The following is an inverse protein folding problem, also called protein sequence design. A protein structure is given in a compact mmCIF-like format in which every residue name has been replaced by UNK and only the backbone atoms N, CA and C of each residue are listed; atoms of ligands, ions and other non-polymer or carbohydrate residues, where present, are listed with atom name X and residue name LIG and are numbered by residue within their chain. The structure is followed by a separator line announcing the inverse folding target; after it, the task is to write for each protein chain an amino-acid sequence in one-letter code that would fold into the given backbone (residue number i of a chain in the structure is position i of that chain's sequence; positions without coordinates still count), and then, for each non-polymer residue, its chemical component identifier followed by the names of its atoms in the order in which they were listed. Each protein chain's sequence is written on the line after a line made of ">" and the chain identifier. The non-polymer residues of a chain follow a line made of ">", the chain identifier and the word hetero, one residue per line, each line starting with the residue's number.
data_IF_426791771008
#
_entry.id   IF_426791771008
#
_cell.length_a   1.000
_cell.length_b   1.000
_cell.length_c   1.000
_cell.angle_alpha   90.00
_cell.angle_beta   90.00
_cell.angle_gamma   90.00
#
_symmetry.space_group_name_H-M   'P 1'
#
loop_
_entity.id
_entity.type
_entity.pdbx_description
1 polymer ?
#
# COMPACT_ATOMS: atom_id res chain seq x y z
N UNK A 1 -31.95 1.25 -13.48
CA UNK A 1 -31.00 0.00 -13.17
C UNK A 1 -29.99 -0.12 -13.04
N UNK A 2 -29.78 0.04 -11.56
CA UNK A 2 -28.42 0.36 -10.63
C UNK A 2 -27.33 -0.86 -11.10
N UNK A 3 -26.42 -0.61 -12.15
CA UNK A 3 -25.28 -1.45 -12.41
C UNK A 3 -24.55 -2.18 -11.63
N UNK A 4 -24.03 -3.07 -11.66
CA UNK A 4 -23.09 -4.37 -11.19
C UNK A 4 -22.38 -3.83 -10.02
N UNK A 5 -22.21 -3.76 -8.78
CA UNK A 5 -21.36 -3.49 -7.69
C UNK A 5 -19.84 -4.69 -7.87
N UNK A 6 -18.79 -3.12 -8.06
CA UNK A 6 -17.12 -3.65 -8.08
C UNK A 6 -16.78 -3.77 -7.34
N UNK A 7 -15.66 -4.61 -6.39
CA UNK A 7 -14.59 -4.39 -5.59
C UNK A 7 -13.62 -3.68 -6.65
N UNK A 8 -13.02 -2.98 -6.59
CA UNK A 8 -11.24 -2.58 -7.02
C UNK A 8 -10.59 -2.99 -5.83
N UNK A 9 -9.58 -3.65 -6.24
CA UNK A 9 -8.41 -3.89 -5.42
C UNK A 9 -6.58 -3.38 -6.22
N UNK A 10 -6.55 -2.41 -5.67
CA UNK A 10 -4.96 -1.65 -5.54
C UNK A 10 -3.94 -3.02 -4.69
N UNK A 11 -3.65 -3.30 -5.14
CA UNK A 11 -2.17 -4.45 -4.87
C UNK A 11 -1.23 -3.95 -4.89
N UNK A 12 -0.68 -3.32 -3.10
CA UNK A 12 0.76 -2.69 -3.39
C UNK A 12 1.67 -3.86 -2.35
N UNK A 13 2.34 -3.72 -2.45
CA UNK A 13 4.01 -4.65 -1.25
C UNK A 13 3.51 -4.48 0.26
N UNK A 14 2.37 -3.08 0.85
CA UNK A 14 2.04 -3.22 2.06
C UNK A 14 0.77 -4.14 2.39
N UNK A 15 0.25 -4.42 1.12
CA UNK A 15 -1.09 -5.23 1.26
C UNK A 15 -2.31 -4.48 0.62
N UNK A 16 -3.13 -5.19 -0.29
CA UNK A 16 -3.94 -4.85 -0.85
C UNK A 16 -5.04 -3.64 -0.29
N UNK A 17 -5.04 -2.53 -1.21
CA UNK A 17 -6.13 -1.45 -0.79
C UNK A 17 -7.46 -1.59 -1.33
N UNK A 18 -8.32 -1.39 -1.19
CA UNK A 18 -9.70 -0.76 -1.75
C UNK A 18 -9.81 0.26 -2.17
N UNK A 19 -10.83 0.44 -3.25
CA UNK A 19 -11.15 1.39 -3.67
C UNK A 19 -13.16 1.46 -2.90
N UNK A 20 -13.06 2.54 -2.10
CA UNK A 20 -14.03 2.56 -1.30
C UNK A 20 -15.44 3.61 -2.13
N UNK A 21 -14.57 4.73 -2.94
CA UNK A 21 -15.47 5.66 -3.54
C UNK A 21 -14.74 6.43 -4.64
N UNK A 22 -15.39 6.52 -5.29
CA UNK A 22 -15.19 7.70 -6.82
C UNK A 22 -16.62 8.28 -6.94
N UNK A 23 -16.28 9.42 -6.38
CA UNK A 23 -17.30 10.36 -6.14
C UNK A 23 -16.81 12.01 -6.72
N UNK A 24 -18.01 12.61 -7.58
CA UNK A 24 -17.69 14.06 -7.70
C UNK A 24 -17.77 15.01 -6.42
N UNK A 25 -16.61 15.90 -6.08
CA UNK A 25 -16.43 16.53 -5.06
C UNK A 25 -16.31 18.27 -5.70
N UNK A 26 -17.28 18.78 -5.85
CA UNK A 26 -17.02 20.37 -6.46
C UNK A 26 -15.86 21.32 -5.36
N UNK A 27 -15.99 21.06 -4.64
CA UNK A 27 -15.41 21.90 -3.66
C UNK A 27 -13.66 21.76 -3.34
N UNK A 28 -13.36 20.84 -4.48
CA UNK A 28 -11.70 20.33 -3.86
C UNK A 28 -11.27 21.12 -5.42
N UNK A 29 -10.05 22.03 -5.41
CA UNK A 29 -9.15 22.62 -6.41
C UNK A 29 -8.92 21.65 -7.49
N UNK A 30 -8.84 20.47 -7.03
CA UNK A 30 -8.80 19.41 -8.46
C UNK A 30 -9.27 17.88 -7.92
N UNK A 31 -8.63 17.32 -8.59
CA UNK A 31 -9.12 15.72 -8.36
C UNK A 31 -7.73 15.28 -7.07
N UNK A 32 -8.06 14.50 -6.30
CA UNK A 32 -7.43 14.49 -5.50
C UNK A 32 -7.91 12.65 -4.74
N UNK A 33 -6.64 12.02 -4.10
CA UNK A 33 -6.84 10.89 -3.59
C UNK A 33 -6.79 10.82 -2.04
N UNK A 34 -7.38 9.72 -1.33
CA UNK A 34 -7.24 9.78 0.21
C UNK A 34 -7.55 8.66 1.06
N UNK A 35 -6.78 8.18 2.01
CA UNK A 35 -7.30 7.10 2.63
C UNK A 35 -8.31 7.26 3.87
N UNK A 36 -9.32 5.92 3.49
CA UNK A 36 -10.13 6.38 4.71
C UNK A 36 -10.08 6.77 5.94
N UNK A 37 -11.00 7.86 6.69
CA UNK A 37 -10.48 8.37 7.62
C UNK A 37 -10.01 9.72 8.09
N UNK A 38 -9.08 9.53 6.93
CA UNK A 38 -8.33 11.04 6.23
C UNK A 38 -8.80 12.48 5.49
N UNK A 39 -8.25 13.51 5.76
CA UNK A 39 -8.96 14.89 5.02
C UNK A 39 -7.18 15.20 4.07
N UNK A 40 -6.55 14.57 4.27
CA UNK A 40 -5.30 15.28 3.73
C UNK A 40 -5.06 14.09 2.54
N UNK A 41 -4.86 15.05 1.32
CA UNK A 41 -4.37 14.05 0.43
C UNK A 41 -3.70 13.26 0.25
N UNK A 42 -3.27 11.97 -0.53
CA UNK A 42 -2.61 11.06 -0.41
C UNK A 42 -1.20 11.31 -1.32
N UNK A 43 -0.01 11.22 -0.75
CA UNK A 43 1.29 12.08 -1.21
C UNK A 43 1.45 11.82 -3.06
N UNK A 44 0.91 10.83 -3.88
CA UNK A 44 0.88 10.82 -5.05
C UNK A 44 -0.47 11.24 -5.97
N UNK A 45 -1.70 11.95 -4.92
CA UNK A 45 -2.80 12.63 -5.52
C UNK A 45 -2.39 13.95 -6.49
N UNK A 46 -1.31 14.49 -6.37
CA UNK A 46 -0.84 15.47 -7.40
C UNK A 46 -0.61 14.69 -8.63
N UNK A 47 -0.02 13.41 -8.43
CA UNK A 47 0.14 12.61 -9.96
C UNK A 47 -1.45 12.42 -10.31
N UNK A 48 -1.94 11.45 -9.54
CA UNK A 48 -3.54 11.63 -10.07
C UNK A 48 -4.34 12.78 -10.39
N UNK A 49 -4.13 14.05 -9.87
CA UNK A 49 -4.43 15.16 -10.85
C UNK A 49 -4.22 15.24 -11.92
N UNK A 50 -2.90 15.20 -12.38
CA UNK A 50 -2.72 15.16 -13.92
C UNK A 50 -2.73 14.00 -14.84
N UNK A 51 -3.23 13.31 -14.18
CA UNK A 51 -4.22 11.73 -15.12
C UNK A 51 -5.35 12.05 -15.32
N UNK A 52 -5.96 13.17 -14.18
CA UNK A 52 -7.40 13.12 -14.70
C UNK A 52 -7.58 14.74 -15.43
N UNK A 53 -7.11 15.75 -15.21
CA UNK A 53 -7.08 17.12 -15.84
C UNK A 53 -7.71 16.95 -17.03
N UNK A 54 -8.03 18.37 -17.33
CA UNK A 54 -8.80 18.10 -19.32
C UNK A 54 -7.55 17.63 -19.99
N UNK A 55 -7.93 16.74 -20.93
CA UNK A 55 -7.32 16.66 -22.00
C UNK A 55 -5.92 15.33 -21.22
N UNK A 56 -6.08 14.84 -20.23
CA UNK A 56 -5.19 14.09 -19.61
C UNK A 56 -5.63 12.53 -19.72
N UNK A 57 -4.95 11.53 -19.75
CA UNK A 57 -5.38 10.05 -19.77
C UNK A 57 -6.94 10.01 -19.90
N UNK A 58 -7.05 10.13 -18.74
CA UNK A 58 -8.49 9.17 -17.75
C UNK A 58 -9.35 10.00 -18.98
N UNK A 59 -9.09 11.32 -19.24
CA UNK A 59 -10.31 12.33 -20.06
C UNK A 59 -11.03 11.47 -21.44
N UNK A 60 -10.10 10.60 -21.71
CA UNK A 60 -10.07 9.38 -23.06
C UNK A 60 -10.91 8.41 -22.64
N UNK A 61 -11.51 8.38 -21.36
CA UNK A 61 -11.77 7.15 -20.51
C UNK A 61 -13.74 6.96 -20.93
N UNK A 62 -14.00 8.18 -21.57
CA UNK A 62 -15.52 8.84 -21.25
C UNK A 62 -15.66 9.47 -19.14
N UNK A 63 -17.11 9.51 -19.30
CA UNK A 63 -17.61 10.42 -18.23
C UNK A 63 -17.63 11.61 -18.07
N UNK A 64 -17.92 12.45 -16.95
CA UNK A 64 -17.85 14.25 -16.58
C UNK A 64 -16.02 13.89 -16.02
N UNK A 65 -14.97 13.82 -16.72
CA UNK A 65 -13.61 14.04 -16.96
C UNK A 65 -13.22 15.57 -16.99
N UNK A 66 -12.77 15.96 -15.84
CA UNK A 66 -12.35 17.57 -16.08
C UNK A 66 -12.97 17.97 -14.80
N UNK A 67 -13.93 17.58 -13.88
CA UNK A 67 -14.50 17.96 -12.55
C UNK A 67 -13.72 17.57 -11.49
N UNK A 68 -13.60 18.11 -10.25
CA UNK A 68 -12.82 17.65 -9.06
C UNK A 68 -13.39 16.68 -8.48
N UNK A 69 -12.76 15.26 -8.26
CA UNK A 69 -13.59 14.26 -8.15
C UNK A 69 -12.69 13.69 -6.74
N UNK A 70 -13.34 13.27 -5.64
CA UNK A 70 -12.89 12.28 -4.61
C UNK A 70 -12.16 10.85 -5.20
N UNK A 71 -10.96 10.66 -5.32
CA UNK A 71 -10.73 8.77 -4.90
C UNK A 71 -10.66 8.25 -3.29
N UNK A 72 -11.16 7.98 -2.86
CA UNK A 72 -11.68 7.05 -1.72
C UNK A 72 -11.13 5.88 -1.50
N UNK A 73 -9.72 6.03 -0.92
CA UNK A 73 -8.94 3.81 -0.57
C UNK A 73 -9.28 3.99 1.17
N UNK A 74 -9.49 2.45 0.78
CA UNK A 74 -9.31 1.87 2.15
C UNK A 74 -7.67 2.38 3.53
N UNK A 75 -7.34 2.62 2.82
CA UNK A 75 -5.63 2.97 3.38
C UNK A 75 -4.54 3.78 3.06
N UNK A 76 -3.09 4.00 3.10
CA UNK A 76 -2.30 5.07 2.36
C UNK A 76 -1.55 4.16 1.59
N UNK A 77 -0.74 4.62 0.81
CA UNK A 77 0.82 4.32 0.72
C UNK A 77 1.21 5.32 -0.27
N UNK A 78 2.91 5.39 0.09
CA UNK A 78 3.52 6.32 0.17
C UNK A 78 4.23 6.62 -1.76
N UNK A 79 4.52 5.79 -2.42
CA UNK A 79 4.92 6.25 -3.40
C UNK A 79 4.85 4.40 -4.12
N UNK A 80 5.43 4.84 -5.68
CA UNK A 80 4.65 3.65 -7.28
C UNK A 80 4.00 4.43 -8.33
N UNK A 81 3.81 3.34 -8.93
CA UNK A 81 2.74 3.59 -9.86
C UNK A 81 2.00 3.08 -10.44
N UNK A 82 2.23 1.65 -9.90
CA UNK A 82 1.48 0.70 -9.94
C UNK A 82 -0.31 0.77 -9.47
N UNK A 83 -0.68 1.75 -9.19
CA UNK A 83 -1.87 2.41 -9.07
C UNK A 83 -2.75 3.13 -9.82
N UNK A 84 -2.04 3.28 -11.35
CA UNK A 84 -2.23 4.41 -11.90
C UNK A 84 -3.37 3.16 -12.61
N UNK A 85 -3.12 2.07 -13.26
CA UNK A 85 -4.39 0.94 -14.42
C UNK A 85 -5.57 0.59 -13.47
N UNK A 86 -5.57 0.00 -12.20
CA UNK A 86 -6.77 -0.02 -11.22
C UNK A 86 -7.42 1.73 -11.20
N UNK A 87 -6.80 2.40 -11.16
CA UNK A 87 -7.75 4.04 -10.83
C UNK A 87 -8.20 4.32 -12.45
N UNK A 88 -7.30 4.07 -12.99
CA UNK A 88 -8.07 4.07 -15.00
C UNK A 88 -9.28 3.79 -15.20
N UNK A 89 -8.85 2.23 -15.08
CA UNK A 89 -9.97 0.59 -14.52
C UNK A 89 -11.22 1.38 -14.44
N UNK A 90 -11.02 2.08 -12.89
CA UNK A 90 -12.40 2.50 -11.97
C UNK A 90 -13.24 3.70 -12.52
N UNK A 91 -12.56 5.05 -13.66
CA UNK A 91 -12.63 5.88 -14.41
C UNK A 91 -13.71 5.18 -15.09
N UNK A 92 -13.18 4.59 -16.41
CA UNK A 92 -13.62 3.61 -17.30
C UNK A 92 -14.63 3.28 -16.69
N UNK A 93 -14.65 2.34 -15.57
CA UNK A 93 -16.25 1.38 -15.14
C UNK A 93 -17.01 2.48 -14.41
N UNK A 94 -16.39 3.61 -14.36
CA UNK A 94 -17.47 4.63 -13.20
C UNK A 94 -17.97 5.48 -14.82
N UNK A 95 -17.79 6.01 -15.28
CA UNK A 95 -18.37 6.21 -17.12
C UNK A 95 -19.12 5.51 -17.73
N UNK A 96 -18.85 4.36 -16.71
CA UNK A 96 -20.34 2.88 -17.67
C UNK A 96 -21.10 2.60 -16.69
N UNK A 97 -21.34 3.58 -15.87
CA UNK A 97 -22.80 3.71 -14.63
C UNK A 97 -22.17 2.04 -13.75
N UNK A 98 -20.97 1.58 -13.58
CA UNK A 98 -20.65 0.79 -12.62
C UNK A 98 -20.70 1.35 -11.22
N UNK A 99 -21.07 0.53 -10.21
CA UNK A 99 -21.03 1.31 -9.01
C UNK A 99 -19.86 0.55 -8.03
N UNK A 100 -19.05 1.31 -6.57
CA UNK A 100 -17.72 0.42 -6.33
C UNK A 100 -18.82 -0.13 -5.10
N UNK A 101 -17.81 -1.22 -4.40
CA UNK A 101 -18.17 -1.45 -3.06
C UNK A 101 -16.39 -1.73 -2.57
N UNK A 102 -16.73 -1.42 -0.90
CA UNK A 102 -15.48 -2.09 -0.33
C UNK A 102 -15.57 -3.42 -0.01
N UNK A 103 -16.61 -3.54 0.36
CA UNK A 103 -16.96 -4.98 0.95
C UNK A 103 -17.03 -6.33 0.28
N UNK A 104 -15.76 -7.21 0.18
CA UNK A 104 -16.60 -7.76 -0.40
C UNK A 104 -17.53 -9.25 -1.06
N UNK A 105 -18.04 -9.42 0.19
CA UNK A 105 -19.31 -10.39 0.11
C UNK A 105 -20.13 -9.39 -0.25
N UNK A 106 -20.33 -7.65 -0.62
CA UNK A 106 -21.26 -7.08 -1.59
C UNK A 106 -20.87 -7.34 -2.88
N UNK A 107 -19.98 -7.23 -3.21
CA UNK A 107 -19.57 -7.41 -4.59
C UNK A 107 -19.91 -8.28 -5.79
N UNK A 108 -19.95 -7.62 -7.10
CA UNK A 108 -20.53 -9.05 -8.38
C UNK A 108 -19.40 -9.57 -8.52
N UNK A 109 -18.01 -8.60 -8.84
CA UNK A 109 -17.24 -8.69 -9.22
C UNK A 109 -16.01 -8.03 -8.58
N UNK A 110 -15.17 -8.57 -8.60
CA UNK A 110 -13.76 -8.16 -7.85
C UNK A 110 -12.73 -8.28 -9.00
N UNK A 111 -11.71 -6.81 -8.90
CA UNK A 111 -10.98 -6.43 -10.07
C UNK A 111 -10.28 -6.44 -9.58
N UNK A 112 -8.89 -7.24 -9.80
CA UNK A 112 -7.18 -7.16 -9.38
C UNK A 112 -6.74 -6.34 -10.35
N UNK A 113 -5.84 -5.55 -10.16
CA UNK A 113 -5.26 -4.95 -11.02
C UNK A 113 -3.80 -3.84 -10.66
N UNK A 114 -2.86 -4.31 -11.42
CA UNK A 114 -1.77 -3.43 -11.34
C UNK A 114 -0.94 -2.92 -12.56
N UNK A 115 -0.52 -1.66 -11.99
CA UNK A 115 0.49 -1.16 -13.00
C UNK A 115 0.58 0.39 -13.83
N UNK A 116 1.85 0.65 -14.04
CA UNK A 116 1.70 2.35 -14.44
C UNK A 116 0.67 2.21 -16.01
N UNK A 117 0.78 3.50 -16.57
CA UNK A 117 0.08 3.67 -18.09
C UNK A 117 1.16 5.04 -18.48
N UNK A 118 1.02 4.56 -19.64
CA UNK A 118 1.83 6.02 -20.24
C UNK A 118 0.41 7.13 -20.85
N UNK A 119 0.54 7.95 -21.99
CA UNK A 119 -0.18 9.35 -22.13
C UNK A 119 -1.53 8.50 -22.59
N UNK A 120 -1.65 7.12 -23.29
CA UNK A 120 -2.39 6.74 -24.72
C UNK A 120 -3.01 5.60 -23.63
N UNK A 121 -2.74 5.57 -22.59
CA UNK A 121 -3.47 4.67 -21.88
C UNK A 121 -3.00 2.97 -22.07
N UNK A 122 -1.50 2.96 -22.81
CA UNK A 122 -0.77 1.62 -22.67
C UNK A 122 -0.36 1.28 -21.47
N UNK A 123 -0.30 0.14 -21.19
CA UNK A 123 -0.22 -0.42 -19.30
C UNK A 123 1.16 -0.95 -20.08
N UNK A 124 2.06 0.12 -19.20
CA UNK A 124 3.61 -0.42 -18.99
C UNK A 124 4.35 -1.35 -18.65
N UNK A 125 5.27 -2.06 -19.46
CA UNK A 125 6.06 -3.02 -19.23
C UNK A 125 6.92 -3.09 -17.86
N UNK A 126 7.11 -3.83 -16.74
CA UNK A 126 7.59 -3.84 -15.99
C UNK A 126 7.71 -4.99 -14.72
N UNK A 127 8.67 -4.94 -13.85
CA UNK A 127 8.80 -5.59 -12.51
C UNK A 127 7.96 -4.78 -11.99
N UNK A 128 7.08 -5.91 -11.36
CA UNK A 128 5.62 -5.23 -10.46
C UNK A 128 5.76 -6.00 -8.96
N UNK A 129 6.64 -6.66 -8.73
CA UNK A 129 6.62 -7.56 -7.90
C UNK A 129 5.44 -8.33 -7.58
N UNK A 130 4.34 -8.79 -8.85
CA UNK A 130 3.24 -9.59 -9.06
C UNK A 130 3.13 -10.88 -7.68
N UNK A 131 3.94 -11.34 -7.93
CA UNK A 131 4.08 -12.49 -6.63
C UNK A 131 3.63 -12.09 -5.43
N UNK A 132 4.81 -11.60 -5.19
CA UNK A 132 4.31 -10.63 -3.78
C UNK A 132 3.17 -10.11 -3.21
N UNK A 133 2.70 -9.42 -4.54
CA UNK A 133 1.29 -8.42 -4.40
C UNK A 133 0.03 -10.04 -4.16
N UNK A 134 0.33 -10.68 -5.23
CA UNK A 134 -0.77 -12.04 -5.15
C UNK A 134 -0.79 -12.65 -3.61
N UNK A 135 0.57 -12.69 -3.17
CA UNK A 135 0.57 -13.53 -1.76
C UNK A 135 -0.21 -12.43 -1.12
N UNK A 136 0.24 -11.23 -0.68
CA UNK A 136 -0.78 -10.26 0.09
C UNK A 136 -2.11 -10.07 -0.13
N UNK A 137 -2.79 -10.46 -1.27
CA UNK A 137 -3.90 -10.16 -1.70
C UNK A 137 -4.52 -11.63 -1.22
N UNK A 138 -4.46 -12.54 -1.18
CA UNK A 138 -4.63 -13.90 -0.40
C UNK A 138 -6.15 -13.94 0.22
N UNK A 139 -5.61 -13.18 1.36
CA UNK A 139 -6.51 -12.89 2.92
C UNK A 139 -7.94 -12.61 2.22
N UNK A 140 -7.45 -11.55 1.29
CA UNK A 140 -8.69 -10.54 1.05
C UNK A 140 -9.74 -11.32 -0.29
N UNK A 141 -8.94 -11.82 -1.26
CA UNK A 141 -9.38 -12.63 -2.04
C UNK A 141 -10.25 -14.09 -1.68
N UNK A 142 -9.49 -14.98 -0.46
CA UNK A 142 -10.55 -15.31 0.30
C UNK A 142 -11.75 -15.31 1.13
N UNK A 143 -12.15 -13.96 1.41
CA UNK A 143 -13.38 -13.89 1.99
C UNK A 143 -14.35 -13.43 0.87
N UNK A 144 -14.35 -13.98 -0.01
CA UNK A 144 -15.80 -14.09 -1.53
C UNK A 144 -15.12 -14.96 -2.44
N UNK A 145 -14.82 -16.36 -2.20
CA UNK A 145 -14.54 -16.87 -3.31
C UNK A 145 -15.45 -17.68 -4.37
N UNK A 146 -16.20 -17.08 -3.75
CA UNK A 146 -17.05 -17.59 -4.53
C UNK A 146 -17.72 -16.56 -5.81
N UNK A 147 -17.44 -14.66 -5.71
CA UNK A 147 -17.40 -13.83 -6.59
C UNK A 147 -16.52 -14.25 -8.15
N UNK A 148 -17.25 -13.64 -9.03
CA UNK A 148 -16.00 -13.79 -10.21
C UNK A 148 -14.84 -12.87 -9.67
N UNK A 149 -13.61 -13.21 -10.25
CA UNK A 149 -12.68 -12.57 -10.35
C UNK A 149 -11.98 -12.16 -11.91
N UNK A 150 -11.22 -10.52 -12.42
CA UNK A 150 -10.75 -10.35 -13.08
C UNK A 150 -9.75 -9.65 -12.77
N UNK A 151 -8.36 -10.15 -13.46
CA UNK A 151 -7.44 -9.77 -13.13
C UNK A 151 -6.33 -9.18 -14.60
N UNK A 152 -5.68 -7.93 -14.31
CA UNK A 152 -5.03 -7.34 -14.96
C UNK A 152 -3.77 -7.29 -14.32
N UNK A 153 -2.95 -8.07 -15.65
CA UNK A 153 -1.17 -8.25 -15.25
C UNK A 153 -0.51 -7.50 -16.41
N UNK A 154 -0.06 -6.76 -16.19
CA UNK A 154 1.46 -5.94 -16.83
C UNK A 154 2.46 -7.36 -17.86
N UNK A 155 2.52 -6.60 -18.72
CA UNK A 155 3.97 -7.59 -19.07
C UNK A 155 4.74 -7.16 -18.36
N UNK A 156 5.69 -8.46 -18.08
CA UNK A 156 7.44 -8.53 -17.12
C UNK A 156 7.61 -9.53 -16.70
N UNK A 157 8.50 -10.21 -16.17
CA UNK A 157 9.65 -11.38 -15.64
C UNK A 157 8.37 -12.21 -14.83
N UNK A 158 7.79 -11.70 -14.05
CA UNK A 158 6.80 -12.76 -13.27
C UNK A 158 5.13 -12.60 -13.81
N UNK A 159 4.78 -12.05 -14.97
CA UNK A 159 3.51 -12.28 -16.07
C UNK A 159 3.11 -13.52 -16.00
N UNK A 160 3.64 -14.56 -16.38
CA UNK A 160 3.63 -16.09 -16.73
C UNK A 160 3.13 -16.25 -15.34
N UNK A 161 3.89 -16.60 -14.38
CA UNK A 161 4.28 -17.34 -13.00
C UNK A 161 2.90 -16.51 -12.19
N UNK A 162 2.49 -15.32 -12.16
CA UNK A 162 1.36 -14.18 -11.66
C UNK A 162 0.10 -15.41 -11.98
N UNK A 163 -0.36 -15.05 -13.46
CA UNK A 163 -1.16 -15.60 -13.96
C UNK A 163 -1.69 -17.22 -13.73
N UNK A 164 -0.50 -18.17 -13.70
CA UNK A 164 -0.45 -19.65 -13.61
C UNK A 164 -0.60 -19.47 -11.63
N UNK A 165 -0.91 -18.40 -10.58
CA UNK A 165 -0.90 -18.65 -9.26
C UNK A 165 -2.21 -18.45 -9.35
N UNK A 166 -2.61 -16.94 -10.22
CA UNK A 166 -4.37 -16.79 -9.85
C UNK A 166 -4.77 -18.23 -10.34
N UNK A 167 -4.81 -18.55 -11.37
CA UNK A 167 -5.09 -19.95 -11.97
C UNK A 167 -5.45 -21.02 -10.52
N UNK A 168 -4.11 -21.07 -10.00
CA UNK A 168 -4.09 -21.99 -8.57
C UNK A 168 -5.06 -21.56 -7.40
N UNK A 169 -5.85 -20.66 -7.30
CA UNK A 169 -6.30 -20.18 -6.32
C UNK A 169 -7.85 -20.79 -5.93
N UNK A 170 -8.44 -22.12 -6.18
CA UNK A 170 -8.91 -22.38 -6.49
C UNK A 170 -9.97 -22.41 -6.39
N UNK A 171 -10.34 -21.27 -6.88
CA UNK A 171 -11.86 -20.33 -7.11
C UNK A 171 -12.97 -21.43 -7.87
N UNK A 172 -14.30 -21.21 -7.72
CA UNK A 172 -15.57 -21.79 -8.18
C UNK A 172 -15.11 -21.42 -10.12
N UNK A 173 -15.40 -19.95 -10.76
CA UNK A 173 -14.69 -20.12 -11.82
C UNK A 173 -13.25 -19.27 -12.04
N UNK A 174 -13.17 -19.64 -13.32
CA UNK A 174 -11.31 -19.68 -13.50
C UNK A 174 -11.36 -17.81 -13.51
N UNK A 175 -10.68 -17.37 -12.97
CA UNK A 175 -9.96 -15.89 -13.05
C UNK A 175 -9.92 -15.68 -14.72
N UNK A 176 -11.04 -14.30 -15.01
CA UNK A 176 -10.78 -14.12 -16.30
C UNK A 176 -9.59 -12.67 -16.46
N UNK A 177 -8.41 -13.84 -16.70
CA UNK A 177 -6.90 -12.71 -17.31
C UNK A 177 -7.40 -11.66 -18.32
N UNK A 178 -7.51 -10.26 -18.01
CA UNK A 178 -7.76 -9.46 -18.74
C UNK A 178 -6.46 -9.10 -19.71
N UNK A 179 -7.11 -8.22 -21.24
CA UNK A 179 -5.93 -7.44 -21.72
C UNK A 179 -4.83 -6.76 -21.23
N UNK A 180 -3.69 -6.86 -21.19
CA UNK A 180 -2.73 -6.65 -20.22
C UNK A 180 -1.94 -5.17 -21.15
N UNK A 181 -2.38 -4.76 -22.26
CA UNK A 181 -1.65 -3.98 -23.43
C UNK A 181 -2.42 -2.80 -22.93
N UNK A 182 -3.08 -1.91 -23.12
CA UNK A 182 -4.23 -0.91 -23.14
C UNK A 182 -5.41 -1.05 -22.00
N UNK A 183 -5.58 0.16 -20.84
CA UNK A 183 -6.71 0.11 -20.20
C UNK A 183 -8.26 0.30 -21.52
N UNK A 184 -8.24 0.03 -22.15
CA UNK A 184 -8.98 0.52 -23.14
C UNK A 184 -9.43 -1.13 -23.13
N UNK A 185 -8.78 -1.91 -23.74
CA UNK A 185 -8.89 -3.13 -24.17
C UNK A 185 -9.48 -4.25 -22.92
N UNK A 186 -9.07 -3.68 -21.80
CA UNK A 186 -9.30 -4.29 -20.47
C UNK A 186 -11.03 -4.05 -19.88
N UNK A 187 -11.29 -2.94 -20.21
CA UNK A 187 -12.26 -1.84 -19.86
C UNK A 187 -13.25 -2.85 -21.00
N UNK A 188 -12.67 -2.62 -22.38
CA UNK A 188 -13.70 -3.44 -23.32
C UNK A 188 -14.17 -5.01 -22.54
N UNK A 189 -13.24 -6.19 -22.47
CA UNK A 189 -13.58 -7.14 -22.03
C UNK A 189 -14.05 -6.92 -20.41
N UNK A 190 -14.13 -6.32 -19.79
CA UNK A 190 -14.69 -6.06 -18.72
C UNK A 190 -16.18 -5.64 -18.69
N UNK A 191 -16.43 -5.26 -19.73
CA UNK A 191 -17.98 -4.69 -19.91
C UNK A 191 -18.93 -5.67 -21.38
N UNK A 192 -18.02 -5.97 -22.02
CA UNK A 192 -18.76 -6.54 -22.98
C UNK A 192 -19.76 -7.58 -22.35
N UNK A 193 -21.02 -7.63 -22.74
CA UNK A 193 -21.84 -8.76 -22.35
C UNK A 193 -21.30 -10.07 -22.32
N UNK A 194 -20.86 -10.52 -21.45
CA UNK A 194 -21.12 -12.37 -21.52
C UNK A 194 -21.81 -12.69 -22.28
N UNK A 195 -22.05 -13.50 -23.00
CA UNK A 195 -22.63 -14.23 -23.86
C UNK A 195 -23.33 -15.53 -22.43
N UNK A 196 -23.99 -15.09 -22.12
CA UNK A 196 -24.85 -15.93 -20.74
C UNK A 196 -24.96 -17.37 -21.39
N UNK A 197 -24.54 -18.42 -21.20
CA UNK A 197 -25.30 -19.59 -21.09
C UNK A 197 -26.36 -18.93 -20.70
N UNK A 198 -27.83 -20.16 -21.78
CA UNK A 198 -29.01 -19.73 -21.14
C UNK A 198 -29.24 -19.94 -19.43
N UNK A 199 -30.23 -19.38 -18.86
CA UNK A 199 -29.80 -19.93 -17.24
C UNK A 199 -30.21 -20.88 -17.36
N UNK A 200 -29.77 -21.88 -17.17
CA UNK A 200 -29.70 -23.14 -16.47
C UNK A 200 -31.71 -23.24 -16.10
N UNK A 201 -32.21 -23.86 -16.47
CA UNK A 201 -33.84 -24.02 -16.12
C UNK A 201 -33.22 -24.67 -14.54
N UNK A 202 -33.74 -24.07 -13.28
CA UNK A 202 -33.56 -23.67 -12.33
C UNK A 202 -34.95 -24.77 -12.20
N UNK A 203 -34.77 -26.04 -11.71
CA UNK A 203 -35.60 -27.04 -11.67
C UNK A 203 -36.57 -26.69 -10.25
N UNK A 204 -37.42 -25.40 -10.69
CA UNK A 204 -38.47 -26.03 -9.29
C UNK A 204 -38.59 -27.46 -9.18
N UNK A 205 -38.66 -27.63 -8.39
CA UNK A 205 -39.44 -28.49 -7.62
C UNK A 205 -41.01 -28.11 -7.36
N UNK A 206 -41.61 -29.07 -8.40
CA UNK A 206 -43.11 -28.46 -8.89
C UNK A 206 -43.59 -28.55 -7.21
N UNK A 207 -44.23 -27.81 -6.73
CA UNK A 207 -44.96 -27.62 -5.54
C UNK A 207 -46.54 -28.34 -6.12
N UNK A 208 -46.76 -29.41 -5.57
CA UNK A 208 -47.68 -30.49 -5.56
C UNK A 208 -49.00 -29.25 -5.80
N UNK A 209 -49.82 -29.24 -6.79
CA UNK A 209 -51.33 -28.77 -7.35
C UNK A 209 -52.11 -29.31 -6.26
N UNK A 210 -52.73 -28.64 -5.19
CA UNK A 210 -54.00 -29.33 -5.00
C UNK A 210 -54.94 -28.91 -5.42
N UNK A 211 -55.69 -29.65 -5.68
CA UNK A 211 -57.23 -28.69 -6.79
C UNK A 211 -58.21 -27.72 -5.42
N UNK A 212 -58.61 -27.20 -6.03
CA UNK A 212 -59.66 -26.06 -5.53
C UNK A 212 -60.81 -26.78 -5.19
N UNK A 213 -61.01 -27.04 -3.54
CA UNK A 213 -62.52 -27.43 -3.34
C UNK A 213 -63.42 -26.34 -2.85
N UNK A 214 -64.72 -26.61 -3.50
CA UNK A 214 -65.69 -26.15 -3.35
C UNK A 214 -66.20 -26.14 -1.51
N UNK A 215 -67.04 -25.30 -1.43
CA UNK A 215 -67.67 -25.04 0.21
C UNK A 215 -68.39 -26.38 0.97
N UNK A 216 -68.35 -25.83 2.56
CA UNK A 216 -69.02 -25.69 3.00
C UNK A 216 -69.02 -25.64 4.57
N UNK A 217 -70.22 -24.87 4.82
CA UNK A 217 -70.45 -24.12 5.92
C UNK A 217 -71.09 -25.18 7.33
N UNK A 218 -70.38 -24.53 8.38
CA UNK A 218 -71.48 -24.99 9.63
C UNK A 218 -70.25 -25.46 10.70
N UNK A 219 -70.59 -24.88 12.13
CA UNK A 219 -71.30 -24.34 13.10
C UNK A 219 -71.20 -24.53 14.18
N UNK A 220 -71.06 -23.64 15.22
CA UNK A 220 -71.23 -23.95 16.62
C UNK A 220 -70.54 -24.53 17.45
N UNK A 221 -70.30 -23.37 19.01
CA UNK A 221 -69.98 -23.97 20.43
C UNK A 221 -69.23 -24.01 21.01
N UNK A 222 -68.42 -23.45 21.62
CA UNK A 222 -68.85 -22.89 23.41
C UNK A 222 -67.72 -24.44 24.47
N UNK A 223 -66.97 -24.21 25.45
CA UNK A 223 -66.95 -23.22 26.13
C UNK A 223 -66.39 -23.99 27.52
N UNK A 224 -65.18 -23.17 28.08
CA UNK A 224 -64.96 -23.58 29.64
C UNK A 224 -63.40 -23.61 29.48
N UNK A 225 -62.72 -23.77 30.46
CA UNK A 225 -62.06 -22.72 31.60
C UNK A 225 -60.56 -23.91 32.38
N UNK A 226 -59.71 -22.67 32.53
CA UNK A 226 -59.23 -23.21 33.76
C UNK A 226 -58.15 -23.99 33.77
N UNK A 227 -56.79 -23.65 34.83
CA UNK A 227 -55.68 -24.23 35.25
C UNK A 227 -54.19 -24.71 35.15
N UNK A 228 -53.51 -24.16 35.10
CA UNK A 228 -52.55 -23.43 36.43
C UNK A 228 -51.50 -24.78 36.70
N UNK A 229 -50.13 -24.52 36.76
CA UNK A 229 -48.94 -24.86 37.30
C UNK A 229 -47.44 -24.39 36.03
N UNK A 230 -46.68 -23.78 36.82
CA UNK A 230 -46.15 -23.11 38.49
C UNK A 230 -44.77 -23.71 38.13
N UNK A 231 -43.99 -22.52 37.89
CA UNK A 231 -42.76 -22.75 38.72
C UNK A 231 -41.33 -21.71 38.08
N UNK A 232 -41.60 -20.67 38.94
CA UNK A 232 -40.06 -20.31 39.24
C UNK A 232 -38.62 -19.35 38.43
N UNK A 233 -38.96 -18.41 38.51
CA UNK A 233 -37.50 -17.94 39.37
C UNK A 233 -36.30 -17.56 38.89
N UNK A 234 -35.52 -16.65 38.53
CA UNK A 234 -35.19 -15.06 38.93
C UNK A 234 -33.93 -14.73 37.65
N UNK A 235 -34.21 -13.24 37.90
CA UNK A 235 -33.24 -12.17 37.29
C UNK A 235 -32.08 -11.70 37.97
N UNK A 236 -31.27 -11.06 37.41
CA UNK A 236 -30.20 -10.41 37.54
C UNK A 236 -30.16 -9.19 36.50
N UNK A 237 -29.94 -7.68 37.00
CA UNK A 237 -30.06 -6.71 36.67
C UNK A 237 -28.40 -6.67 36.86
N UNK A 238 -27.38 -5.68 36.35
CA UNK A 238 -26.51 -4.94 35.69
C UNK A 238 -25.98 -4.27 37.44
N UNK A 239 -24.68 -4.60 37.17
CA UNK A 239 -23.76 -3.32 38.24
C UNK A 239 -22.34 -3.00 37.80
N UNK A 240 -21.66 -1.79 37.34
CA UNK A 240 -20.72 -1.21 37.07
C UNK A 240 -20.18 -0.19 38.39
N UNK A 241 -18.90 -1.26 38.91
CA UNK A 241 -17.77 -0.34 39.34
C UNK A 241 -16.40 -1.07 39.18
N UNK A 242 -15.76 0.03 38.93
CA UNK A 242 -13.85 0.07 39.38
C UNK A 242 -14.20 0.77 40.82
N UNK A 243 -13.06 0.26 41.56
CA UNK A 243 -11.16 0.16 40.81
C UNK A 243 -10.59 -0.16 42.10
N UNK A 244 -8.84 -0.27 41.51
CA UNK A 244 -7.85 0.29 42.22
C UNK A 244 -7.36 -1.21 42.83
N UNK A 245 -5.60 -1.36 42.47
CA UNK A 245 -4.88 -1.57 43.01
C UNK A 245 -4.11 -3.08 43.35
N UNK A 246 -3.31 -3.37 43.00
CA UNK A 246 -2.66 -4.55 43.76
C UNK A 246 -1.17 -5.09 43.22
N UNK A 247 -0.19 -4.44 43.59
CA UNK A 247 1.33 -5.08 43.03
C UNK A 247 1.44 -6.12 43.60
N UNK A 248 1.57 -6.89 43.01
CA UNK A 248 2.31 -8.44 43.12
C UNK A 248 3.94 -8.67 42.40
N UNK A 249 5.13 -8.19 43.23
CA UNK A 249 5.95 -9.10 42.61
C UNK A 249 6.32 -10.47 41.98
N UNK A 250 6.61 -11.14 41.06
CA UNK A 250 7.22 -12.35 41.12
C UNK A 250 9.01 -12.64 40.79
N UNK A 251 9.73 -12.48 41.54
CA UNK A 251 10.52 -12.79 41.36
C UNK A 251 11.35 -14.34 41.20
N UNK A 252 12.51 -14.84 40.19
CA UNK A 252 13.40 -15.65 39.77
C UNK A 252 13.49 -15.36 38.16
N UNK A 253 14.69 -15.64 37.75
CA UNK A 253 16.18 -16.27 38.37
C UNK A 253 17.48 -15.78 37.22
N UNK A 254 18.41 -15.11 37.95
CA UNK A 254 19.67 -15.48 37.54
C UNK A 254 20.10 -16.43 36.79
N UNK A 255 20.61 -16.10 35.87
CA UNK A 255 21.72 -17.75 35.33
C UNK A 255 22.95 -16.41 35.34
N UNK A 256 23.87 -16.99 35.53
CA UNK A 256 25.59 -15.98 35.51
C UNK A 256 26.27 -17.13 34.56
N UNK A 257 27.05 -17.06 33.81
CA UNK A 257 28.68 -17.79 33.35
C UNK A 257 27.83 -17.77 31.44
N UNK A 258 28.95 -16.79 30.95
CA UNK A 258 30.37 -17.27 30.70
C UNK A 258 30.40 -16.02 29.89
N UNK A 259 31.92 -14.96 30.22
CA UNK A 259 32.32 -13.95 29.20
C UNK A 259 33.58 -14.94 28.51
N UNK A 260 33.76 -14.78 27.26
CA UNK A 260 34.79 -15.25 25.95
C UNK A 260 35.68 -13.97 26.32
N UNK A 261 36.97 -14.10 26.28
CA UNK A 261 38.11 -13.26 26.56
C UNK A 261 38.23 -12.33 24.88
N UNK A 262 38.62 -11.02 25.33
CA UNK A 262 38.91 -10.11 24.50
C UNK A 262 40.17 -10.11 23.66
N UNK A 263 39.88 -10.10 22.66
CA UNK A 263 41.53 -9.96 22.05
C UNK A 263 41.99 -8.14 22.58
N UNK A 264 43.09 -8.17 22.64
CA UNK A 264 43.66 -6.42 22.95
C UNK A 264 44.60 -6.68 21.42
N UNK A 265 44.17 -5.54 21.29
CA UNK A 265 45.16 -4.25 20.56
C UNK A 265 44.52 -3.35 19.50
N UNK A 266 44.54 -2.58 20.79
CA UNK A 266 44.11 -1.06 19.89
C UNK A 266 45.95 -0.62 19.41
N UNK A 267 45.39 -0.26 18.31
CA UNK A 267 45.95 0.32 17.26
C UNK A 267 46.03 1.87 17.26
N UNK A 268 46.73 2.56 18.31
CA UNK A 268 47.14 4.01 18.47
C UNK A 268 47.23 4.88 17.23
N UNK A 269 45.93 5.69 17.16
CA UNK A 269 45.96 6.30 16.65
C UNK A 269 46.45 7.38 16.07
N UNK A 270 47.10 7.62 15.16
CA UNK A 270 48.05 8.85 14.22
C UNK A 270 48.15 10.01 15.06
N UNK A 271 48.82 10.83 15.64
CA UNK A 271 48.69 12.32 16.13
C UNK A 271 48.14 12.76 15.01
N UNK A 272 47.26 13.64 15.25
CA UNK A 272 46.83 14.51 13.63
C UNK A 272 45.17 14.68 13.63
N UNK A 273 44.25 13.56 13.82
CA UNK A 273 42.92 13.48 13.28
C UNK A 273 42.01 14.44 14.04
N UNK A 274 41.68 15.78 14.03
CA UNK A 274 40.47 16.16 14.41
C UNK A 274 39.46 15.77 13.95
N UNK A 275 38.34 15.40 15.15
CA UNK A 275 37.34 14.50 14.32
C UNK A 275 36.36 14.97 13.97
N UNK A 276 36.13 14.50 12.30
CA UNK A 276 35.57 15.28 11.62
C UNK A 276 34.02 15.23 11.86
N UNK A 277 33.62 17.00 11.35
CA UNK A 277 32.62 17.37 12.10
C UNK A 277 31.55 17.09 11.17
N UNK A 278 31.56 16.61 10.07
CA UNK A 278 30.45 15.82 9.31
C UNK A 278 30.63 14.61 8.88
N UNK A 279 29.74 13.42 9.16
CA UNK A 279 29.82 11.95 8.87
C UNK A 279 28.84 11.34 7.97
N UNK A 280 29.56 10.93 6.74
CA UNK A 280 28.96 10.23 5.66
C UNK A 280 29.19 8.96 5.69
N UNK A 281 28.30 8.11 5.48
CA UNK A 281 28.16 6.66 5.24
C UNK A 281 27.42 6.35 4.22
N UNK A 282 27.50 5.15 3.42
CA UNK A 282 26.47 4.45 2.76
C UNK A 282 25.69 3.52 3.30
N UNK A 283 24.09 3.49 2.77
CA UNK A 283 23.06 2.62 3.84
C UNK A 283 23.04 1.37 2.43
N UNK A 284 23.42 0.11 2.64
CA UNK A 284 23.09 -0.91 1.70
C UNK A 284 22.48 -1.86 2.35
N UNK A 285 22.02 -2.20 1.47
CA UNK A 285 20.97 -3.73 1.88
C UNK A 285 21.73 -5.07 2.41
N UNK A 286 21.70 -5.13 3.36
CA UNK A 286 22.04 -6.39 3.37
C UNK A 286 22.00 -7.89 2.43
N UNK A 287 22.86 -8.81 2.45
CA UNK A 287 22.40 -9.60 1.28
C UNK A 287 20.56 -10.77 1.49
N UNK A 288 20.46 -11.02 0.62
CA UNK A 288 19.02 -11.41 0.49
C UNK A 288 17.93 -10.21 0.97
N UNK A 289 18.34 -9.22 1.04
CA UNK A 289 17.30 -8.05 1.59
C UNK A 289 17.34 -7.19 -0.10
N UNK A 290 16.47 -5.95 0.24
CA UNK A 290 16.24 -4.95 -0.82
C UNK A 290 16.08 -3.58 -0.22
N UNK A 291 16.29 -2.22 -0.92
CA UNK A 291 16.80 -1.48 -0.69
C UNK A 291 15.42 -0.58 -0.21
N UNK A 292 14.16 -1.10 -0.67
CA UNK A 292 12.33 -0.79 -0.49
C UNK A 292 12.85 -1.18 1.10
N UNK A 293 13.02 -2.83 1.19
CA UNK A 293 13.30 -3.12 2.60
C UNK A 293 13.75 -2.18 3.85
N UNK A 294 14.82 -1.97 3.62
CA UNK A 294 15.52 -1.43 4.37
C UNK A 294 15.39 0.28 4.38
N UNK A 295 14.56 0.60 3.36
CA UNK A 295 14.28 2.12 3.25
C UNK A 295 12.73 2.50 4.42
N UNK A 296 11.99 1.12 4.83
CA UNK A 296 11.61 1.33 5.48
C UNK A 296 11.11 0.34 6.29
N UNK A 297 12.03 0.16 7.36
CA UNK A 297 12.82 -0.49 8.43
C UNK A 297 12.61 -1.67 8.51
N UNK A 298 12.10 -2.45 7.47
CA UNK A 298 11.84 -4.24 7.38
C UNK A 298 13.37 -5.07 7.92
N UNK A 299 13.98 -3.94 7.07
CA UNK A 299 15.72 -4.69 8.02
C UNK A 299 16.76 -3.71 7.68
N UNK A 300 17.33 -3.74 8.52
CA UNK A 300 18.72 -2.65 9.22
C UNK A 300 19.69 -3.08 7.88
N UNK A 301 19.76 -1.35 7.96
CA UNK A 301 20.89 -1.44 6.25
C UNK A 301 22.50 -1.62 7.24
N UNK A 302 23.00 -2.40 6.48
CA UNK A 302 24.79 -2.09 6.68
C UNK A 302 25.15 -0.92 6.09
N UNK A 303 26.06 -0.60 6.98
CA UNK A 303 27.00 1.07 6.95
C UNK A 303 28.21 1.06 6.42
N UNK A 304 28.94 1.68 5.54
CA UNK A 304 30.05 2.34 5.12
C UNK A 304 30.30 3.37 5.14
N UNK A 305 31.25 3.65 5.98
CA UNK A 305 31.95 4.94 5.49
C UNK A 305 32.54 5.48 4.48
N UNK A 306 32.20 6.68 4.09
CA UNK A 306 32.68 7.31 2.83
C UNK A 306 34.23 7.70 3.15
N UNK A 307 34.76 7.82 2.75
CA UNK A 307 36.51 8.34 3.22
C UNK A 307 36.38 9.88 2.32
N UNK A 308 37.14 10.50 3.34
CA UNK A 308 37.77 11.74 3.05
C UNK A 308 38.63 12.17 1.94
N UNK A 309 38.33 12.76 0.99
CA UNK A 309 39.30 13.49 0.02
C UNK A 309 39.91 14.84 0.36
N UNK A 310 40.91 14.62 -0.23
CA UNK A 310 41.73 16.73 0.00
C UNK A 310 41.00 17.68 -0.55
N UNK A 311 40.59 18.61 0.43
CA UNK A 311 39.64 19.54 -0.59
C UNK A 311 37.82 19.82 -0.31
N UNK A 312 37.56 19.10 1.21
CA UNK A 312 36.18 18.92 1.56
C UNK A 312 35.80 18.32 0.34
N UNK A 313 36.37 17.15 -0.26
CA UNK A 313 35.49 16.30 -1.14
C UNK A 313 35.48 14.87 -0.31
N UNK A 314 34.45 14.06 -0.68
CA UNK A 314 34.41 12.86 0.02
C UNK A 314 34.49 11.93 -1.81
N UNK A 315 34.98 10.74 -1.43
CA UNK A 315 35.43 9.71 -2.61
C UNK A 315 34.05 9.46 -3.00
N UNK A 316 33.85 9.13 -4.38
CA UNK A 316 32.39 9.13 -5.39
C UNK A 316 32.02 7.65 -4.92
N UNK A 317 30.85 7.71 -4.32
CA UNK A 317 29.89 6.28 -4.28
C UNK A 317 29.60 6.04 -5.39
N UNK A 318 30.03 4.74 -5.60
CA UNK A 318 29.24 3.72 -6.95
C UNK A 318 27.74 3.51 -6.52
N UNK A 319 27.07 3.71 -7.58
CA UNK A 319 25.33 3.75 -7.80
C UNK A 319 25.23 2.14 -7.99
N UNK A 320 25.78 1.28 -7.13
CA UNK A 320 25.67 -0.50 -7.11
C UNK A 320 23.82 -0.82 -6.92
N UNK A 321 23.23 -1.73 -7.10
CA UNK A 321 21.65 -2.01 -6.92
C UNK A 321 21.21 -2.41 -5.31
N UNK A 322 22.68 -2.75 -4.31
CA UNK A 322 22.58 -2.64 -3.08
C UNK A 322 22.55 -1.37 -2.36
N UNK A 323 22.90 -0.33 -3.27
CA UNK A 323 23.03 0.78 -2.20
C UNK A 323 21.93 1.59 -2.49
N UNK A 324 20.91 1.84 -1.07
CA UNK A 324 20.15 2.00 -0.82
C UNK A 324 19.75 3.75 -0.48
N UNK A 325 21.10 4.07 0.00
CA UNK A 325 21.06 5.44 0.64
C UNK A 325 22.39 6.19 1.19
N UNK A 326 22.44 6.87 1.94
CA UNK A 326 23.11 8.05 2.67
C UNK A 326 22.49 7.95 4.03
N UNK A 327 23.54 7.67 4.66
CA UNK A 327 23.77 8.15 6.22
C UNK A 327 24.54 9.52 6.51
N UNK A 328 23.96 10.72 7.04
CA UNK A 328 24.92 11.96 6.96
C UNK A 328 24.28 12.38 8.87
N UNK A 329 25.24 12.51 9.59
CA UNK A 329 25.58 13.19 10.44
C UNK A 329 26.22 14.02 11.00
N UNK A 330 25.94 15.28 11.59
CA UNK A 330 26.69 16.36 12.40
C UNK A 330 27.25 16.43 13.98
N UNK A 331 28.57 16.61 13.68
CA UNK A 331 28.64 16.74 15.70
C UNK A 331 27.68 17.34 16.20
N UNK A 332 27.67 17.27 17.38
CA UNK A 332 26.62 18.15 18.65
C UNK A 332 26.75 19.62 18.28
N UNK A 333 25.96 20.30 18.32
CA UNK A 333 25.46 21.61 18.23
C UNK A 333 25.69 22.43 16.95
N UNK A 334 25.54 21.74 15.81
CA UNK A 334 25.44 21.90 14.60
C UNK A 334 24.25 21.45 14.22
N UNK A 335 23.74 21.91 13.04
CA UNK A 335 22.31 21.72 12.06
C UNK A 335 23.28 21.46 10.88
N UNK A 336 22.74 20.19 9.91
CA UNK A 336 23.39 19.90 8.69
C UNK A 336 22.06 20.48 7.94
N UNK A 337 22.59 20.85 6.77
CA UNK A 337 22.53 21.48 5.37
C UNK A 337 22.46 20.55 4.33
N UNK A 338 21.52 19.93 3.53
CA UNK A 338 21.91 19.35 2.26
C UNK A 338 21.60 19.99 0.94
N UNK A 339 22.34 20.14 0.15
CA UNK A 339 22.38 19.88 -1.33
C UNK A 339 20.97 19.70 -1.79
N UNK A 340 20.20 20.51 -2.27
CA UNK A 340 18.97 20.30 -2.78
C UNK A 340 18.66 19.12 -3.92
N UNK A 341 20.10 18.64 -4.88
CA UNK A 341 20.12 17.38 -5.42
C UNK A 341 20.06 16.20 -5.01
N UNK A 342 20.55 16.09 -3.78
CA UNK A 342 20.53 15.00 -2.87
C UNK A 342 18.58 14.31 -2.06
N UNK A 343 18.38 15.95 -1.82
CA UNK A 343 17.12 15.94 -1.33
C UNK A 343 15.47 15.54 -2.25
N UNK A 344 16.33 15.86 -3.76
CA UNK A 344 15.27 15.71 -4.90
C UNK A 344 15.56 14.36 -5.12
N UNK A 345 16.65 13.69 -5.16
CA UNK A 345 16.65 12.34 -5.41
C UNK A 345 16.19 10.97 -4.14
N UNK A 346 15.89 11.64 -3.17
CA UNK A 346 15.73 10.56 -2.15
C UNK A 346 14.16 11.08 -1.60
N UNK A 347 13.86 10.12 -0.66
CA UNK A 347 12.48 10.43 0.05
C UNK A 347 12.78 11.11 1.06
N UNK A 348 11.62 11.22 2.09
CA UNK A 348 12.13 12.73 2.68
C UNK A 348 12.94 11.70 3.97
N UNK A 349 13.96 12.84 4.77
CA UNK A 349 14.66 12.40 5.59
C UNK A 349 14.45 11.85 6.52
N UNK A 350 14.97 10.61 7.33
CA UNK A 350 14.45 10.36 8.43
C UNK A 350 15.13 9.88 9.23
N UNK A 351 14.64 10.23 10.40
CA UNK A 351 16.40 9.97 11.57
C UNK A 351 16.44 8.49 11.77
N UNK A 352 17.71 8.24 12.04
CA UNK A 352 18.21 6.90 12.59
C UNK A 352 18.37 6.65 14.21
N UNK A 353 18.14 5.91 14.40
CA UNK A 353 18.01 5.18 15.75
C UNK A 353 19.88 6.33 16.43
N UNK A 354 20.69 6.18 15.57
CA UNK A 354 22.33 7.11 16.29
C UNK A 354 21.97 8.53 16.22
N UNK A 355 20.77 8.97 15.91
CA UNK A 355 20.33 10.75 15.50
C UNK A 355 21.10 11.09 14.49
N UNK A 356 21.61 9.91 13.20
CA UNK A 356 22.46 10.55 12.23
C UNK A 356 20.63 10.56 10.93
N UNK A 357 20.75 11.61 10.49
CA UNK A 357 19.71 11.73 9.24
C UNK A 357 19.86 10.84 7.41
N UNK A 358 18.54 9.76 7.86
CA UNK A 358 18.75 8.76 6.52
C UNK A 358 18.17 9.19 5.52
N UNK A 359 18.99 9.50 3.84
CA UNK A 359 18.41 9.87 2.70
C UNK A 359 18.20 8.38 1.83
N UNK A 360 16.83 8.01 2.19
CA UNK A 360 16.93 6.84 1.19
C UNK A 360 16.91 7.09 -0.35
N UNK A 361 17.61 6.67 -1.44
CA UNK A 361 17.27 6.93 -2.74
C UNK A 361 15.96 6.68 -3.47
N UNK A 362 15.34 7.21 -4.67
CA UNK A 362 14.25 6.89 -5.21
C UNK A 362 14.26 5.64 -6.14
N UNK A 363 13.93 4.90 -6.85
CA UNK A 363 13.96 3.86 -7.62
C UNK A 363 14.13 4.43 -9.07
N UNK A 364 13.62 5.75 -9.45
CA UNK A 364 14.17 6.73 -10.61
C UNK A 364 15.45 7.43 -10.52
N UNK A 365 15.92 7.32 -9.28
CA UNK A 365 16.70 8.83 -8.79
C UNK A 365 18.70 8.05 -9.33
N UNK A 366 18.72 6.76 -9.46
CA UNK A 366 19.78 6.38 -9.48
C UNK A 366 20.51 7.15 -10.72
N UNK A 367 20.68 8.04 -10.80
CA UNK A 367 21.87 8.38 -11.57
C UNK A 367 22.86 9.46 -10.71
N UNK A 368 23.93 9.88 -12.44
CA UNK A 368 25.49 10.85 -10.79
C UNK A 368 24.55 11.94 -10.96
N UNK A 369 24.85 12.13 -9.57
CA UNK A 369 24.69 13.68 -8.85
C UNK A 369 25.74 13.68 -7.83
N UNK A 370 25.70 15.35 -7.97
CA UNK A 370 26.92 15.80 -7.25
C UNK A 370 26.26 16.47 -6.44
N UNK A 371 26.30 16.51 -4.65
CA UNK A 371 25.96 17.49 -3.95
C UNK A 371 26.61 17.75 -2.68
N UNK A 372 26.61 19.06 -2.41
CA UNK A 372 27.33 19.48 -1.02
C UNK A 372 26.35 19.03 0.36
N UNK A 373 26.65 18.82 1.47
CA UNK A 373 26.46 18.57 2.70
C UNK A 373 27.77 19.95 3.45
N UNK A 374 26.84 20.63 4.26
CA UNK A 374 27.06 21.90 5.50
C UNK A 374 26.63 21.96 6.92
N UNK A 375 27.66 21.61 7.84
CA UNK A 375 27.13 22.19 8.90
C UNK A 375 27.81 23.43 9.40
N UNK A 376 26.44 23.91 9.69
CA UNK A 376 26.17 24.84 10.34
C UNK A 376 26.31 25.03 11.89
N UNK A 377 27.13 26.04 12.78
CA UNK A 377 26.53 25.94 14.23
C UNK A 377 25.20 26.82 14.53
N UNK A 378 24.70 26.04 15.56
CA UNK A 378 23.36 26.61 16.23
C UNK A 378 23.02 28.00 16.72
N UNK A 379 22.22 28.83 16.82
CA UNK A 379 22.91 30.27 16.56
C UNK A 379 23.32 31.02 18.13
N UNK A 380 24.02 31.45 17.84
CA UNK A 380 24.84 32.20 18.86
C UNK A 380 26.78 30.97 19.37
N UNK A 381 26.81 30.56 18.68
CA UNK A 381 28.68 29.72 18.78
C UNK A 381 28.97 29.88 17.70
N UNK A 382 30.14 30.62 17.69
CA UNK A 382 31.00 30.67 15.85
C UNK A 382 32.20 29.28 16.75
N UNK A 383 32.48 28.52 15.78
CA UNK A 383 33.23 28.07 15.21
C UNK A 383 33.12 27.08 13.62
N UNK A 384 33.90 26.48 12.83
CA UNK A 384 34.30 26.62 11.51
C UNK A 384 33.12 25.35 10.78
N UNK A 385 32.39 26.33 9.92
CA UNK A 385 31.67 25.38 8.72
C UNK A 385 32.00 24.96 7.76
N UNK A 386 31.82 23.58 7.97
CA UNK A 386 32.41 22.59 7.35
C UNK A 386 31.47 22.68 6.43
N UNK A 387 32.14 22.27 4.86
CA UNK A 387 31.24 22.03 3.42
C UNK A 387 31.95 20.81 2.81
N UNK A 388 31.34 19.92 2.65
CA UNK A 388 31.62 18.62 2.35
C UNK A 388 31.05 18.35 0.88
N UNK A 389 31.95 18.10 -0.18
CA UNK A 389 30.85 17.72 -1.54
C UNK A 389 31.21 15.82 -1.65
N UNK A 390 30.24 15.52 -2.03
CA UNK A 390 30.02 14.18 -2.53
C UNK A 390 29.27 14.31 -3.63
N UNK A 391 29.72 12.94 -4.38
CA UNK A 391 29.14 12.30 -5.67
C UNK A 391 28.42 10.65 -5.54
N UNK A 392 27.60 10.61 -6.13
CA UNK A 392 27.17 9.21 -6.52
C UNK A 392 27.45 9.24 -7.98
N UNK A 393 27.90 8.02 -8.50
CA UNK A 393 28.35 7.70 -9.68
C UNK A 393 28.21 6.33 -10.25
N UNK A 394 27.52 5.97 -11.57
CA UNK A 394 27.05 4.93 -12.19
C UNK A 394 28.44 3.63 -12.20
#
# INVERSE_FOLDING_TARGET
>A
MTGPAILVVIPTTRGPLRLRSLSPRPGLPAPAAFADGDYRPLPWSADYARLCAPGGPVAGLGGDAGGPHELRLSGSFDAGRSWEVPVCLAHGLAARSHRFTAEPAQADLILWATGAVDRDLAVLPGDYALLDKIERSRALLAEAPNVPLAVLLPAGPERGAAEAAFRAFGRKEAPHILPGGTVEAALEALTRPRDRDPPEPRRRLGRLALPAGAAAAAGLVAVVTFIALGARHAPVTNSATDPATGTASAELARSAETIPPSPSALEKPAAGDRPATIRVEELRAPPGSSCRRVAFGADLPERRLVTPESGGRLTPTRLVPELCGLAIAAAPGLQLEIGPELRAATLPPVRLADGAQGFFLREGSRQNLVYAVQARPEAGAAPPSERLVHALTR
#
